data_IF_875329631463
#
_entry.id   IF_875329631463
#
_cell.length_a   1.000
_cell.length_b   1.000
_cell.length_c   1.000
_cell.angle_alpha   90.00
_cell.angle_beta   90.00
_cell.angle_gamma   90.00
#
_symmetry.space_group_name_H-M   'P 1'
#
loop_
_entity.id
_entity.type
_entity.pdbx_description
1 polymer ?
#
# COMPACT_ATOMS: atom_id res chain seq x y z
N UNK A 1 15.63 29.41 -8.86
CA UNK A 1 14.47 28.86 -8.91
C UNK A 1 14.95 27.03 -9.69
N UNK A 2 14.58 26.46 -8.60
CA UNK A 2 14.41 25.16 -9.78
C UNK A 2 13.09 25.28 -10.39
N UNK A 3 13.59 24.91 -11.87
CA UNK A 3 12.33 24.90 -12.37
C UNK A 3 11.57 23.62 -12.61
N UNK A 4 10.26 23.77 -13.39
CA UNK A 4 9.42 22.53 -13.19
C UNK A 4 10.33 21.25 -13.88
N UNK A 5 10.10 20.11 -13.85
CA UNK A 5 10.95 19.40 -14.89
C UNK A 5 9.54 18.27 -15.12
N UNK A 6 9.23 18.09 -16.42
CA UNK A 6 8.65 17.47 -17.01
C UNK A 6 9.21 17.16 -18.25
N UNK A 7 8.59 15.42 -18.19
CA UNK A 7 9.05 14.33 -19.21
C UNK A 7 8.50 14.93 -20.70
N UNK A 8 9.00 14.16 -21.55
CA UNK A 8 8.20 13.77 -23.19
C UNK A 8 6.32 13.78 -22.95
N UNK A 9 5.63 14.21 -23.76
CA UNK A 9 4.38 13.85 -24.11
C UNK A 9 3.07 13.63 -22.83
N UNK A 10 3.79 14.93 -21.55
CA UNK A 10 3.01 15.40 -20.56
C UNK A 10 1.74 16.12 -20.72
N UNK A 11 0.57 15.68 -20.18
CA UNK A 11 -0.52 16.62 -20.91
C UNK A 11 -0.88 17.16 -19.18
N UNK A 12 -1.02 18.34 -19.56
CA UNK A 12 -1.07 19.14 -18.40
C UNK A 12 -3.14 19.73 -18.46
N UNK A 13 -4.31 19.31 -18.09
CA UNK A 13 -5.57 19.96 -18.17
C UNK A 13 -5.29 21.34 -17.77
N UNK A 14 -6.52 22.25 -18.05
CA UNK A 14 -7.14 23.61 -17.60
C UNK A 14 -6.79 23.26 -15.83
N UNK A 15 -6.78 24.49 -15.41
CA UNK A 15 -6.50 24.74 -13.97
C UNK A 15 -5.93 24.23 -12.71
N UNK A 16 -4.55 22.65 -13.53
CA UNK A 16 -4.32 21.98 -12.67
C UNK A 16 -3.28 22.57 -12.03
N UNK A 17 -2.68 22.42 -10.66
CA UNK A 17 -1.51 23.07 -9.97
C UNK A 17 -0.30 22.24 -9.84
N UNK A 18 0.63 22.72 -11.00
CA UNK A 18 2.52 22.39 -10.45
C UNK A 18 3.49 22.63 -9.63
N UNK A 19 3.51 22.32 -9.04
CA UNK A 19 4.53 22.61 -7.91
C UNK A 19 5.90 23.00 -8.69
N UNK A 20 6.78 24.09 -8.25
CA UNK A 20 8.07 24.07 -8.54
C UNK A 20 8.98 23.11 -8.58
N UNK A 21 8.86 22.43 -7.59
CA UNK A 21 9.85 21.12 -7.24
C UNK A 21 9.17 19.55 -7.69
N UNK A 22 8.36 19.91 -8.55
CA UNK A 22 7.57 18.35 -8.97
C UNK A 22 8.34 18.59 -10.09
N UNK A 23 8.62 17.23 -10.57
CA UNK A 23 9.14 15.93 -11.46
C UNK A 23 8.26 15.32 -11.52
N UNK A 24 7.69 15.07 -13.22
CA UNK A 24 6.97 14.53 -13.56
C UNK A 24 7.40 13.67 -14.76
N UNK A 25 7.54 12.20 -14.76
CA UNK A 25 7.79 11.76 -15.82
C UNK A 25 7.14 11.40 -17.48
N UNK A 26 7.21 10.90 -18.23
CA UNK A 26 7.06 11.16 -19.41
C UNK A 26 5.32 10.53 -19.86
N UNK A 27 4.59 10.73 -21.01
CA UNK A 27 3.48 9.86 -21.12
C UNK A 27 2.31 10.28 -19.59
N UNK A 28 2.89 11.06 -18.68
CA UNK A 28 1.42 11.26 -17.55
C UNK A 28 0.77 12.33 -18.04
N UNK A 29 -0.18 12.17 -17.22
CA UNK A 29 -1.53 12.88 -17.40
C UNK A 29 -2.05 13.26 -16.52
N UNK A 30 -1.96 14.71 -15.96
CA UNK A 30 -2.68 15.90 -14.91
C UNK A 30 -3.78 16.72 -15.41
N UNK A 31 -5.22 15.93 -15.19
CA UNK A 31 -6.22 16.06 -15.35
C UNK A 31 -6.59 17.63 -14.79
N UNK A 32 -8.01 18.35 -15.04
CA UNK A 32 -8.18 19.27 -15.12
C UNK A 32 -8.27 19.81 -13.42
N UNK A 33 -7.54 21.18 -12.85
CA UNK A 33 -8.24 21.29 -11.34
C UNK A 33 -7.34 20.54 -10.39
N UNK A 34 -6.43 19.25 -11.01
CA UNK A 34 -5.72 19.13 -10.05
C UNK A 34 -4.58 19.34 -9.24
N UNK A 35 -3.97 19.09 -8.31
CA UNK A 35 -2.19 19.82 -8.01
C UNK A 35 -1.59 18.69 -7.49
N UNK A 36 -0.13 18.44 -8.34
CA UNK A 36 1.11 18.04 -7.89
C UNK A 36 1.98 18.68 -7.43
N UNK A 37 1.90 19.35 -6.21
CA UNK A 37 3.04 20.34 -5.53
C UNK A 37 4.01 19.13 -4.35
N UNK A 38 4.91 19.84 -3.67
CA UNK A 38 6.29 19.64 -2.95
C UNK A 38 7.09 19.23 -3.76
N UNK A 39 7.60 18.39 -3.10
CA UNK A 39 9.01 17.70 -3.69
C UNK A 39 8.57 16.37 -3.77
N UNK A 40 7.85 16.41 -5.29
CA UNK A 40 7.35 15.07 -5.53
C UNK A 40 7.97 14.49 -6.78
N UNK A 41 8.39 13.52 -6.79
CA UNK A 41 9.18 12.96 -8.02
C UNK A 41 8.65 11.90 -8.28
N UNK A 42 7.81 11.60 -9.78
CA UNK A 42 6.44 10.90 -10.06
C UNK A 42 7.79 10.29 -11.46
N UNK A 43 7.45 8.87 -11.73
CA UNK A 43 7.61 8.07 -13.16
C UNK A 43 7.17 8.41 -14.16
N UNK A 44 7.01 7.79 -15.05
CA UNK A 44 5.68 7.76 -16.50
C UNK A 44 4.76 7.20 -16.47
N UNK A 45 3.81 7.75 -17.33
CA UNK A 45 2.54 7.19 -17.42
C UNK A 45 1.39 7.31 -16.33
N UNK A 46 1.65 8.18 -15.25
CA UNK A 46 0.90 8.63 -14.33
C UNK A 46 -0.32 9.27 -14.63
N UNK A 47 -1.30 8.93 -13.75
CA UNK A 47 -2.85 9.39 -14.36
C UNK A 47 -3.28 10.44 -12.90
N UNK A 48 -3.51 11.41 -12.94
CA UNK A 48 -4.17 12.41 -11.84
C UNK A 48 -5.45 12.75 -12.16
N UNK A 49 -6.23 12.23 -11.62
CA UNK A 49 -7.58 12.81 -12.06
C UNK A 49 -8.12 14.45 -11.46
N UNK A 50 -9.30 14.73 -11.82
CA UNK A 50 -9.21 15.80 -10.89
C UNK A 50 -9.59 15.86 -9.75
N UNK A 51 -9.47 17.11 -8.79
CA UNK A 51 -9.43 17.80 -7.87
C UNK A 51 -8.21 16.52 -6.71
N UNK A 52 -7.69 15.05 -7.59
CA UNK A 52 -6.55 14.85 -6.48
C UNK A 52 -5.85 15.81 -6.12
N UNK A 53 -5.01 15.77 -4.88
CA UNK A 53 -3.53 16.54 -4.10
C UNK A 53 -2.87 15.23 -4.08
N UNK A 54 -1.77 15.54 -4.77
CA UNK A 54 -0.48 14.44 -5.30
C UNK A 54 0.55 15.62 -4.02
N UNK A 55 1.17 15.43 -3.00
CA UNK A 55 2.29 15.89 -2.74
C UNK A 55 2.40 16.93 -1.46
N UNK A 56 0.59 16.74 -1.03
CA UNK A 56 0.29 17.15 0.04
C UNK A 56 1.52 17.46 1.37
N UNK A 57 1.66 18.44 2.34
CA UNK A 57 2.06 18.78 3.35
C UNK A 57 1.15 17.91 4.19
N UNK A 58 2.79 16.92 5.45
CA UNK A 58 2.11 15.60 5.90
C UNK A 58 1.12 16.48 7.05
N UNK A 59 0.21 15.58 7.69
CA UNK A 59 -0.57 16.02 8.58
C UNK A 59 -0.32 15.51 10.00
N UNK A 60 0.92 15.21 9.77
CA UNK A 60 1.71 14.92 11.13
C UNK A 60 2.20 16.24 11.99
N UNK A 61 1.56 16.17 13.55
CA UNK A 61 2.01 17.44 14.40
C UNK A 61 3.34 17.46 15.04
N UNK A 62 3.81 16.54 14.87
CA UNK A 62 5.70 16.20 14.86
C UNK A 62 6.35 17.39 13.86
N UNK A 63 6.16 16.96 12.82
CA UNK A 63 6.03 18.27 11.62
C UNK A 63 6.80 19.83 11.93
N UNK A 64 8.45 20.07 11.55
CA UNK A 64 9.12 20.88 12.32
C UNK A 64 9.22 21.70 10.99
N UNK A 65 9.16 21.64 9.85
CA UNK A 65 9.10 22.57 8.83
C UNK A 65 10.65 21.42 8.27
N UNK A 66 11.13 21.75 6.52
CA UNK A 66 11.85 21.29 6.00
C UNK A 66 11.45 20.92 4.67
N UNK A 67 12.51 19.94 4.18
CA UNK A 67 11.56 19.75 2.90
C UNK A 67 11.47 18.32 2.46
N UNK A 68 10.54 17.41 3.44
CA UNK A 68 10.01 16.38 3.30
C UNK A 68 9.59 16.09 1.58
N UNK A 69 9.58 14.38 0.75
CA UNK A 69 9.73 14.15 0.03
C UNK A 69 8.38 13.15 -0.29
N UNK A 70 8.04 12.96 -1.54
CA UNK A 70 6.70 11.90 -2.13
C UNK A 70 7.79 11.43 -3.85
N UNK A 71 7.95 10.08 -3.37
CA UNK A 71 8.56 9.31 -4.57
C UNK A 71 7.45 8.36 -5.09
N UNK A 72 7.25 8.67 -6.71
CA UNK A 72 6.16 7.79 -6.57
C UNK A 72 7.01 7.20 -8.61
N UNK A 73 6.75 5.93 -8.32
CA UNK A 73 6.60 5.26 -9.63
C UNK A 73 6.30 5.64 -11.22
N UNK A 74 5.86 4.62 -11.97
CA UNK A 74 5.52 4.42 -12.98
C UNK A 74 3.82 3.63 -12.77
N UNK A 75 2.64 4.59 -14.17
CA UNK A 75 1.65 3.90 -14.46
C UNK A 75 1.03 3.51 -13.04
N UNK A 76 0.80 4.58 -12.44
CA UNK A 76 0.19 4.89 -11.20
C UNK A 76 -1.74 5.84 -11.73
N UNK A 77 -2.50 5.27 -11.23
CA UNK A 77 -4.03 5.77 -11.48
C UNK A 77 -4.75 6.70 -10.15
N UNK A 78 -4.35 7.89 -9.78
CA UNK A 78 -4.96 8.53 -8.68
C UNK A 78 -6.07 9.14 -9.25
N UNK A 79 -7.00 8.62 -8.96
CA UNK A 79 -8.62 8.75 -8.88
C UNK A 79 -9.22 10.23 -8.17
N UNK A 80 -10.56 11.17 -8.49
CA UNK A 80 -10.85 12.42 -7.81
C UNK A 80 -11.05 11.92 -6.77
N UNK A 81 -10.24 13.11 -6.20
CA UNK A 81 -10.07 13.39 -4.84
C UNK A 81 -9.06 12.88 -3.60
N UNK A 82 -8.12 11.88 -4.47
CA UNK A 82 -7.32 11.16 -3.80
C UNK A 82 -6.25 11.74 -3.23
N UNK A 83 -5.88 12.16 -1.49
CA UNK A 83 -4.46 12.65 -1.66
C UNK A 83 -3.66 11.74 -1.23
N UNK A 84 -2.38 12.33 -1.37
CA UNK A 84 -1.08 11.95 -1.24
C UNK A 84 -0.10 12.64 -0.12
N UNK A 85 0.51 12.50 0.46
CA UNK A 85 1.44 13.42 1.50
C UNK A 85 3.07 13.01 1.38
N UNK A 86 3.46 14.38 1.72
CA UNK A 86 4.94 14.02 1.41
C UNK A 86 5.53 13.52 3.11
N UNK A 87 6.22 12.84 3.11
CA UNK A 87 6.67 12.45 4.85
C UNK A 87 6.94 13.42 5.89
N UNK A 88 7.18 13.22 7.24
CA UNK A 88 6.98 14.13 7.84
C UNK A 88 8.69 14.72 8.11
N UNK A 89 9.33 13.92 8.14
CA UNK A 89 10.78 14.21 8.23
C UNK A 89 11.81 14.88 6.85
N UNK A 90 12.44 15.97 7.23
CA UNK A 90 13.01 16.75 6.09
C UNK A 90 13.59 16.34 5.01
N UNK A 91 14.14 14.79 5.11
CA UNK A 91 14.87 13.91 4.11
C UNK A 91 13.97 12.56 3.66
N UNK A 92 13.33 12.70 4.55
CA UNK A 92 12.53 11.28 4.33
C UNK A 92 11.74 11.48 3.07
N UNK A 93 10.66 10.13 2.91
CA UNK A 93 9.83 9.97 1.73
C UNK A 93 8.71 9.34 2.01
N UNK A 94 7.57 9.93 1.72
CA UNK A 94 6.38 8.59 1.38
C UNK A 94 6.86 7.89 -0.16
N UNK A 95 6.94 6.79 -0.21
CA UNK A 95 7.22 6.46 -1.39
C UNK A 95 5.96 5.24 -2.00
N UNK A 96 5.38 5.45 -3.44
CA UNK A 96 4.29 4.79 -3.50
C UNK A 96 5.24 3.51 -5.24
N UNK A 97 4.82 3.03 -5.29
CA UNK A 97 5.50 1.95 -6.24
C UNK A 97 4.93 2.09 -7.51
N UNK A 98 4.41 1.01 -8.02
CA UNK A 98 3.63 1.16 -9.85
C UNK A 98 2.74 0.53 -10.09
N UNK A 99 2.11 0.71 -10.92
CA UNK A 99 0.67 0.47 -11.57
C UNK A 99 -0.24 -0.25 -10.55
N UNK A 100 -0.30 1.25 -9.76
CA UNK A 100 -1.40 1.15 -8.77
C UNK A 100 -2.62 1.93 -8.79
N UNK A 101 -3.47 1.47 -8.56
CA UNK A 101 -4.74 2.19 -8.74
C UNK A 101 -5.43 2.61 -7.37
N UNK A 102 -5.61 3.76 -7.41
CA UNK A 102 -6.34 4.63 -5.90
C UNK A 102 -7.71 5.18 -6.30
N UNK A 103 -8.63 5.11 -6.06
CA UNK A 103 -9.80 4.85 -6.12
C UNK A 103 -10.38 6.38 -5.88
N UNK A 104 -11.50 6.82 -6.01
CA UNK A 104 -12.14 8.20 -5.29
C UNK A 104 -12.38 8.41 -3.99
N UNK A 105 -11.42 9.44 -3.33
CA UNK A 105 -11.61 9.79 -1.93
C UNK A 105 -10.38 8.78 -0.95
N UNK A 106 -9.86 8.30 -1.79
CA UNK A 106 -8.78 7.14 -1.22
C UNK A 106 -7.59 8.00 -0.67
N UNK A 107 -6.64 7.75 0.25
CA UNK A 107 -5.85 8.27 1.32
C UNK A 107 -4.50 7.77 1.82
N UNK A 108 -3.27 7.93 1.00
CA UNK A 108 -1.84 7.70 1.61
C UNK A 108 -1.29 9.01 2.19
N UNK A 109 -1.41 8.35 3.67
CA UNK A 109 -0.75 9.33 4.93
C UNK A 109 1.08 9.71 4.71
N UNK A 110 1.70 10.40 5.13
CA UNK A 110 2.74 10.77 5.58
C UNK A 110 4.08 9.47 5.70
N UNK A 111 5.09 9.07 5.26
CA UNK A 111 5.79 7.84 5.33
C UNK A 111 5.39 6.87 5.01
N UNK A 112 4.15 6.35 4.43
CA UNK A 112 4.03 5.57 3.70
C UNK A 112 5.05 4.60 3.12
N UNK A 113 5.21 3.83 2.69
CA UNK A 113 6.11 2.40 2.16
C UNK A 113 4.98 1.98 1.37
N UNK A 114 4.73 1.88 0.11
CA UNK A 114 3.28 1.41 -1.05
C UNK A 114 4.29 0.39 -1.38
N UNK A 115 4.49 -0.39 -2.13
CA UNK A 115 4.58 -1.56 -3.11
C UNK A 115 3.88 -1.13 -4.45
N UNK A 116 3.97 -2.30 -5.47
CA UNK A 116 3.04 -2.28 -6.68
C UNK A 116 1.72 -2.96 -6.61
N UNK A 117 1.05 -3.10 -7.24
CA UNK A 117 -0.18 -3.27 -8.10
C UNK A 117 -1.53 -3.50 -6.98
N UNK A 118 -1.31 -2.24 -6.19
CA UNK A 118 -1.91 -1.73 -4.85
C UNK A 118 -3.31 -1.42 -5.51
N UNK A 119 -4.46 -2.54 -5.14
CA UNK A 119 -5.84 -1.61 -5.52
C UNK A 119 -6.46 -0.67 -3.75
N UNK A 120 -6.50 0.76 -3.75
CA UNK A 120 -7.31 1.21 -3.02
C UNK A 120 -8.84 1.48 -3.49
N UNK A 121 -9.82 0.56 -2.77
CA UNK A 121 -11.25 1.23 -3.29
C UNK A 121 -11.37 2.80 -2.40
N UNK A 122 -12.43 3.42 -3.16
CA UNK A 122 -12.78 4.48 -2.48
C UNK A 122 -12.92 4.35 -1.01
N UNK A 123 -12.48 5.42 -0.47
CA UNK A 123 -12.75 6.07 0.43
C UNK A 123 -11.94 4.99 1.51
N UNK A 124 -11.36 4.56 1.21
CA UNK A 124 -10.01 3.55 1.75
C UNK A 124 -9.01 5.07 2.31
N UNK A 125 -8.19 4.16 3.48
CA UNK A 125 -7.19 5.36 4.19
C UNK A 125 -6.27 4.76 4.76
N UNK A 126 -5.05 5.22 4.49
CA UNK A 126 -3.48 4.33 5.32
C UNK A 126 -2.91 5.79 5.80
N UNK A 127 -2.90 5.43 7.23
CA UNK A 127 -2.34 6.07 8.28
C UNK A 127 -0.91 5.80 8.11
N UNK A 128 -0.01 6.91 9.04
CA UNK A 128 1.16 7.10 8.80
C UNK A 128 2.33 6.22 8.75
N UNK A 129 3.21 5.75 7.99
CA UNK A 129 4.07 4.67 8.30
C UNK A 129 3.40 3.44 7.96
N UNK A 130 2.53 2.96 7.32
CA UNK A 130 1.78 2.29 6.79
C UNK A 130 2.94 1.85 5.63
N UNK A 131 2.67 0.09 5.98
CA UNK A 131 3.97 -0.19 4.93
C UNK A 131 2.91 -1.43 3.97
N UNK A 132 2.74 -1.53 2.54
CA UNK A 132 2.12 -1.95 2.03
C UNK A 132 3.08 -2.94 0.82
N UNK A 133 2.62 -4.00 0.69
CA UNK A 133 3.53 -4.84 -0.04
C UNK A 133 2.96 -5.35 -1.52
N UNK A 134 3.43 -5.71 -2.80
CA UNK A 134 2.62 -5.83 -3.86
C UNK A 134 1.55 -6.94 -3.71
N UNK A 135 0.63 -6.04 -4.90
CA UNK A 135 -1.02 -7.21 -4.72
C UNK A 135 -1.66 -6.82 -3.81
N UNK A 136 -1.70 -5.61 -2.97
CA UNK A 136 -2.46 -5.99 -2.10
C UNK A 136 -3.95 -5.20 -2.42
N UNK A 137 -4.70 -5.42 -2.17
CA UNK A 137 -6.53 -4.82 -2.01
C UNK A 137 -6.91 -4.93 -0.60
N UNK A 138 -7.46 -3.11 -0.73
CA UNK A 138 -7.87 -2.60 0.52
C UNK A 138 -9.38 -2.27 0.05
N UNK A 139 -10.24 -2.65 0.57
CA UNK A 139 -11.88 -2.89 0.16
C UNK A 139 -12.36 -1.26 0.75
N UNK A 140 -13.70 -0.95 0.01
CA UNK A 140 -14.18 0.25 0.11
C UNK A 140 -14.34 0.73 2.06
N UNK A 141 -13.73 2.20 1.87
CA UNK A 141 -14.25 2.68 3.41
C UNK A 141 -13.21 1.88 4.57
N UNK A 142 -12.42 1.35 4.22
CA UNK A 142 -11.54 0.74 5.06
C UNK A 142 -10.14 1.92 5.72
N UNK A 143 -10.04 1.90 6.83
CA UNK A 143 -9.61 2.27 7.63
C UNK A 143 -8.04 1.68 8.07
N UNK A 144 -6.95 1.67 7.66
CA UNK A 144 -5.69 1.39 8.05
C UNK A 144 -4.63 2.01 8.91
N UNK A 145 -4.59 1.46 10.16
CA UNK A 145 -4.08 2.31 11.37
C UNK A 145 -2.67 2.71 11.42
N UNK A 146 -2.00 3.94 11.64
CA UNK A 146 -0.52 3.85 11.57
C UNK A 146 0.19 2.75 11.89
N UNK A 147 1.90 2.47 11.58
CA UNK A 147 2.28 1.61 11.66
C UNK A 147 1.97 0.02 11.27
N UNK A 148 0.99 0.00 10.41
CA UNK A 148 0.20 -1.23 10.08
C UNK A 148 0.91 -1.54 8.97
N UNK A 149 1.35 -3.14 8.35
CA UNK A 149 1.78 -3.95 7.32
C UNK A 149 0.75 -5.08 6.82
N UNK A 150 0.84 -4.69 5.59
CA UNK A 150 0.04 -5.16 4.76
C UNK A 150 0.98 -5.89 3.74
N UNK A 151 0.57 -7.32 3.82
CA UNK A 151 1.57 -8.46 3.16
C UNK A 151 1.22 -8.62 1.24
N UNK A 152 1.66 -9.26 1.02
CA UNK A 152 1.74 -9.79 -0.55
C UNK A 152 0.68 -10.13 -0.50
N UNK A 153 -0.18 -10.15 -1.51
CA UNK A 153 -1.77 -10.30 -2.06
C UNK A 153 -2.44 -10.72 -1.50
N UNK A 154 -2.35 -9.69 0.34
CA UNK A 154 -3.76 -9.74 1.29
C UNK A 154 -5.01 -8.77 0.76
N UNK A 155 -5.81 -9.24 1.40
CA UNK A 155 -7.19 -8.08 0.76
C UNK A 155 -7.65 -7.57 2.15
N UNK A 156 -8.13 -6.56 2.27
CA UNK A 156 -8.66 -5.91 3.55
C UNK A 156 -10.15 -6.08 3.01
N UNK A 157 -11.44 -6.66 3.69
CA UNK A 157 -12.87 -6.21 3.26
C UNK A 157 -12.90 -4.81 3.77
N UNK A 158 -14.43 -4.73 2.94
CA UNK A 158 -14.64 -3.16 2.83
C UNK A 158 -15.10 -2.89 4.36
N UNK A 159 -15.04 -1.44 4.84
CA UNK A 159 -15.39 -0.88 5.81
C UNK A 159 -14.76 -1.55 7.33
N UNK A 160 -13.69 -1.95 6.59
CA UNK A 160 -12.74 -2.87 8.09
C UNK A 160 -11.68 -1.78 8.77
N UNK A 161 -12.11 -1.95 9.89
CA UNK A 161 -10.92 -1.41 11.22
C UNK A 161 -9.61 -2.19 11.03
N UNK A 162 -8.68 -1.97 10.62
CA UNK A 162 -7.36 -2.56 10.67
C UNK A 162 -6.45 -1.82 11.48
N UNK A 163 -6.49 -2.48 12.66
CA UNK A 163 -5.45 -1.88 13.66
C UNK A 163 -3.84 -2.65 13.96
N UNK A 164 -3.74 -4.03 13.56
CA UNK A 164 -2.55 -5.22 13.58
C UNK A 164 -2.17 -4.93 11.86
N UNK A 165 -1.39 -6.10 11.66
CA UNK A 165 -0.53 -6.08 10.54
C UNK A 165 -1.71 -7.86 9.88
N UNK A 166 -1.47 -7.39 8.70
CA UNK A 166 -2.18 -8.73 7.55
C UNK A 166 -0.91 -9.52 6.76
N UNK A 167 -0.98 -10.70 7.23
CA UNK A 167 0.37 -11.61 6.61
C UNK A 167 0.17 -11.51 5.49
N UNK A 168 1.04 -12.32 4.34
CA UNK A 168 0.49 -12.38 3.22
C UNK A 168 -0.16 -13.25 2.48
N UNK A 169 -1.23 -13.27 1.79
CA UNK A 169 -2.33 -14.62 1.20
C UNK A 169 -3.70 -14.20 1.71
N UNK A 170 -3.38 -13.26 3.31
CA UNK A 170 -4.26 -13.29 3.79
C UNK A 170 -5.97 -12.29 3.80
N UNK A 171 -7.10 -13.21 4.43
CA UNK A 171 -8.19 -12.11 4.08
C UNK A 171 -8.23 -11.42 5.32
N UNK A 172 -8.55 -10.26 5.48
CA UNK A 172 -8.86 -9.86 7.01
C UNK A 172 -10.34 -8.85 6.62
N UNK A 173 -11.33 -9.31 7.86
CA UNK A 173 -12.28 -8.56 7.69
C UNK A 173 -12.85 -8.20 9.18
N UNK A 174 -13.68 -6.85 9.48
CA UNK A 174 -14.22 -6.54 10.51
C UNK A 174 -14.09 -5.10 11.01
N UNK A 175 -14.23 -5.26 12.55
CA UNK A 175 -14.07 -3.61 13.46
C UNK A 175 -13.85 -4.18 14.47
N UNK A 176 -12.52 -4.24 15.37
CA UNK A 176 -11.31 -4.42 14.05
C UNK A 176 -11.12 -5.64 13.79
N UNK A 177 -10.88 -5.51 12.65
CA UNK A 177 -10.38 -6.45 11.53
C UNK A 177 -9.60 -7.73 11.67
N UNK A 178 -9.57 -8.48 11.78
CA UNK A 178 -9.50 -10.03 12.16
C UNK A 178 -8.82 -11.05 10.72
N UNK A 179 -7.95 -11.80 10.84
CA UNK A 179 -7.78 -12.58 9.54
C UNK A 179 -8.96 -13.64 9.83
N UNK A 180 -9.35 -13.77 8.91
CA UNK A 180 -10.69 -14.86 8.53
C UNK A 180 -10.62 -16.04 7.52
N UNK A 181 -9.69 -15.87 6.45
CA UNK A 181 -9.25 -16.76 5.65
C UNK A 181 -8.08 -16.71 4.81
N UNK A 182 -7.65 -17.08 3.99
CA UNK A 182 -6.82 -16.82 2.96
C UNK A 182 -7.45 -15.84 1.49
N UNK A 183 -6.43 -15.18 0.96
CA UNK A 183 -7.45 -13.98 -0.43
C UNK A 183 -7.33 -15.35 -1.56
N UNK A 184 -8.22 -16.09 -1.54
CA UNK A 184 -8.46 -17.22 -2.70
C UNK A 184 -8.53 -16.74 -4.06
N UNK A 185 -9.73 -15.68 -3.80
CA UNK A 185 -10.28 -14.65 -4.97
C UNK A 185 -8.88 -13.93 -5.85
N UNK A 186 -7.98 -13.38 -4.97
CA UNK A 186 -7.02 -12.46 -5.59
C UNK A 186 -5.52 -13.58 -5.92
N UNK A 187 -5.67 -14.38 -4.84
CA UNK A 187 -4.74 -15.53 -5.79
C UNK A 187 -5.24 -16.34 -7.06
N UNK A 188 -6.25 -16.67 -6.97
CA UNK A 188 -7.03 -17.46 -8.89
C UNK A 188 -6.47 -16.43 -9.66
N UNK A 189 -6.84 -14.89 -9.41
CA UNK A 189 -6.75 -14.28 -10.39
C UNK A 189 -5.30 -14.12 -10.94
N UNK A 190 -4.35 -14.06 -10.11
CA UNK A 190 -2.98 -13.81 -10.54
C UNK A 190 -2.19 -15.37 -10.72
N UNK A 191 -3.19 -16.30 -10.52
CA UNK A 191 -2.76 -17.59 -11.56
C UNK A 191 -2.03 -18.49 -10.52
N UNK A 192 -2.54 -18.22 -9.41
CA UNK A 192 -2.27 -19.46 -8.34
C UNK A 192 -3.06 -20.55 -8.78
N UNK A 193 -2.23 -21.99 -8.47
CA UNK A 193 -2.87 -23.20 -8.50
C UNK A 193 -3.14 -24.32 -7.51
N UNK A 194 -3.83 -25.05 -7.52
CA UNK A 194 -4.32 -26.14 -6.13
C UNK A 194 -3.11 -26.20 -5.23
N UNK A 195 -2.39 -26.45 -6.01
CA UNK A 195 -1.11 -26.85 -4.96
C UNK A 195 -0.20 -25.36 -3.92
N UNK A 196 -0.84 -24.53 -4.66
CA UNK A 196 -0.15 -23.13 -4.24
C UNK A 196 -1.67 -22.80 -3.10
N UNK A 197 -2.48 -22.65 -3.35
CA UNK A 197 -3.76 -22.58 -2.85
C UNK A 197 -3.71 -23.52 -1.59
N UNK A 198 -3.72 -24.69 -1.37
CA UNK A 198 -3.56 -25.81 -0.23
C UNK A 198 -2.05 -25.63 0.35
N UNK A 199 -0.98 -25.02 0.04
CA UNK A 199 0.33 -24.42 0.53
C UNK A 199 -0.16 -23.45 1.51
N UNK A 200 -0.63 -22.36 1.13
CA UNK A 200 -1.07 -21.60 1.74
C UNK A 200 -2.37 -21.48 2.94
N UNK A 201 -3.62 -22.27 2.27
CA UNK A 201 -4.11 -22.86 3.54
C UNK A 201 -3.91 -23.59 4.57
N UNK A 202 -2.77 -24.16 4.14
CA UNK A 202 -2.22 -24.94 5.38
C UNK A 202 -1.52 -24.24 6.41
N UNK A 203 -0.68 -22.99 6.04
CA UNK A 203 -0.61 -22.25 6.67
C UNK A 203 -1.56 -21.18 7.36
N UNK A 204 -2.38 -20.76 6.80
CA UNK A 204 -3.55 -19.83 7.69
C UNK A 204 -4.14 -21.42 8.76
N UNK A 205 -4.38 -22.64 8.28
CA UNK A 205 -4.93 -23.32 9.51
C UNK A 205 -3.78 -23.36 10.55
N UNK A 206 -2.81 -23.82 10.65
CA UNK A 206 -1.67 -23.69 11.51
C UNK A 206 -1.84 -22.14 12.12
N UNK A 207 -2.23 -21.05 11.45
CA UNK A 207 -1.55 -19.98 12.29
C UNK A 207 -3.01 -19.80 13.36
N UNK A 208 -4.25 -19.60 12.99
CA UNK A 208 -4.97 -19.09 13.20
C UNK A 208 -6.61 -20.44 13.54
N UNK A 209 -6.03 -21.76 13.20
CA UNK A 209 -7.20 -22.38 13.06
C UNK A 209 -6.70 -23.65 14.36
N UNK A 210 -5.71 -23.75 14.43
CA UNK A 210 -4.92 -24.78 15.81
C UNK A 210 -5.14 -24.39 16.76
N UNK A 211 -5.28 -24.99 17.67
CA UNK A 211 -4.79 -25.08 19.36
C UNK A 211 -3.22 -24.51 19.64
N UNK A 212 -2.28 -24.04 18.60
CA UNK A 212 -1.05 -23.64 18.81
C UNK A 212 -1.13 -22.30 19.62
N UNK A 213 -0.69 -22.00 20.37
CA UNK A 213 -0.10 -20.41 20.84
C UNK A 213 0.59 -19.98 19.33
N UNK A 214 0.56 -18.79 19.18
CA UNK A 214 1.68 -17.98 18.01
C UNK A 214 2.76 -18.52 17.69
N UNK A 215 3.56 -18.53 19.18
CA UNK A 215 5.01 -19.05 18.61
C UNK A 215 5.05 -20.15 18.38
N UNK A 216 4.52 -21.41 19.02
CA UNK A 216 4.63 -22.74 19.18
C UNK A 216 3.69 -22.84 17.29
N UNK A 217 3.09 -22.38 16.69
CA UNK A 217 2.55 -22.34 15.78
C UNK A 217 3.53 -21.84 14.41
N UNK A 218 4.77 -20.46 14.90
CA UNK A 218 5.73 -20.64 13.85
C UNK A 218 6.73 -21.52 14.15
N UNK A 219 7.16 -21.85 15.38
CA UNK A 219 7.57 -22.89 15.17
C UNK A 219 7.78 -24.15 14.39
N UNK A 220 6.42 -24.18 14.52
CA UNK A 220 5.92 -25.74 13.52
C UNK A 220 5.71 -25.61 11.92
N UNK A 221 5.26 -24.17 11.65
CA UNK A 221 5.56 -23.84 10.42
C UNK A 221 7.28 -23.59 10.00
N UNK A 222 8.11 -23.54 10.93
CA UNK A 222 9.48 -23.18 10.70
C UNK A 222 10.16 -25.03 9.96
N UNK A 223 9.56 -26.10 10.93
CA UNK A 223 9.98 -27.31 10.81
C UNK A 223 9.77 -27.67 9.63
N UNK A 224 8.22 -27.61 9.34
CA UNK A 224 7.70 -28.12 7.65
C UNK A 224 8.54 -27.19 6.82
N UNK A 225 8.82 -26.25 6.76
CA UNK A 225 9.62 -25.46 6.13
C UNK A 225 11.22 -26.02 5.42
N UNK A 226 11.56 -26.67 6.82
CA UNK A 226 12.77 -27.12 6.89
C UNK A 226 12.92 -28.55 6.30
N UNK A 227 11.91 -29.36 6.30
CA UNK A 227 11.08 -30.79 5.56
C UNK A 227 10.97 -30.32 3.72
N UNK A 228 10.12 -28.97 3.71
CA UNK A 228 9.88 -29.08 2.34
C UNK A 228 10.03 -27.90 1.17
N UNK A 229 11.11 -27.24 1.89
CA UNK A 229 11.18 -25.97 0.90
C UNK A 229 9.98 -25.15 0.48
N UNK A 230 9.37 -25.02 1.45
CA UNK A 230 7.68 -24.29 1.27
C UNK A 230 8.25 -22.71 1.33
N UNK A 231 8.54 -21.91 -0.02
CA UNK A 231 8.56 -20.52 -0.10
C UNK A 231 7.84 -19.54 0.65
N UNK A 232 6.38 -20.15 0.90
CA UNK A 232 5.17 -19.38 1.09
C UNK A 232 5.26 -19.06 2.46
N UNK A 233 5.44 -20.53 2.82
CA UNK A 233 5.91 -20.56 4.51
C UNK A 233 7.03 -19.46 5.27
N UNK A 234 8.64 -19.19 4.09
CA UNK A 234 9.50 -18.23 4.23
C UNK A 234 8.94 -17.02 4.02
N UNK A 235 7.75 -16.46 3.61
CA UNK A 235 7.23 -15.33 3.14
C UNK A 235 6.55 -15.24 4.64
N UNK A 236 5.60 -15.52 4.86
CA UNK A 236 5.30 -15.83 6.00
C UNK A 236 5.98 -15.43 7.53
N UNK A 237 6.31 -16.35 7.51
CA UNK A 237 7.31 -16.74 8.49
C UNK A 237 8.24 -15.36 8.61
N UNK A 238 9.10 -14.71 7.87
CA UNK A 238 9.76 -13.53 7.68
C UNK A 238 8.96 -12.46 8.01
N UNK A 239 7.90 -12.15 7.00
CA UNK A 239 6.60 -10.90 7.45
C UNK A 239 6.48 -11.05 9.40
N UNK A 240 5.93 -12.24 9.87
CA UNK A 240 5.52 -11.61 10.66
C UNK A 240 7.15 -11.58 11.61
N UNK A 241 7.56 -12.12 11.44
CA UNK A 241 9.65 -11.75 12.30
C UNK A 241 9.72 -10.20 12.46
N UNK A 242 9.21 -9.38 10.96
CA UNK A 242 8.83 -8.08 11.11
C UNK A 242 8.15 -7.70 11.88
N UNK A 243 6.93 -7.64 12.75
CA UNK A 243 5.74 -7.17 12.87
C UNK A 243 6.08 -6.94 14.69
N UNK A 244 5.89 -5.00 14.42
CA UNK A 244 5.69 -4.63 15.72
C UNK A 244 4.52 -4.59 16.13
N UNK A 245 3.35 -4.38 15.40
CA UNK A 245 1.48 -4.51 15.40
C UNK A 245 1.27 -5.45 16.24
N UNK A 246 1.80 -6.93 15.91
CA UNK A 246 1.39 -7.80 15.89
C UNK A 246 0.17 -8.69 14.44
N UNK A 247 -0.23 -9.73 14.81
CA UNK A 247 -1.01 -9.83 13.86
C UNK A 247 -2.62 -10.30 14.22
N UNK A 248 -3.57 -9.63 12.95
CA UNK A 248 -4.96 -9.41 12.61
C UNK A 248 -5.74 -10.60 12.81
#
# INVERSE_FOLDING_TARGET
FKQIELGENVVIGPFALIGAKALIGDNSIIHHHSTVDGQVSMGEGNEVFPYAMIGGLTHDLKYQGGSPKLKIGSNNVFREYVTAHVATSADDFTIIGSNNVFLAYSHVAHDCIVGNHLVMSSHSALGGHVQVEDHVNVGWGTGVHQFCRLGRHSMISACSKLVQDVPPFMLADGSPAEVRSINKVGMDRFGFKGDDLEKVRMIFKTLYKSELNRTQAIEKLKHMNAEEGNSYIQEVTHFIALSERGLA
#
